data_IF_129164936112
#
_entry.id   IF_129164936112
#
_cell.length_a   1.000
_cell.length_b   1.000
_cell.length_c   1.000
_cell.angle_alpha   90.00
_cell.angle_beta   90.00
_cell.angle_gamma   90.00
#
_symmetry.space_group_name_H-M   'P 1'
#
loop_
_entity.id
_entity.type
_entity.pdbx_description
1 polymer ?
#
# COMPACT_ATOMS: atom_id res chain seq x y z
N UNK A 1 24.84 -29.19 22.46
CA UNK A 1 25.18 -27.80 21.10
C UNK A 1 23.88 -27.29 20.47
N UNK A 2 23.83 -25.72 20.84
CA UNK A 2 23.06 -25.39 19.92
C UNK A 2 21.32 -25.39 19.64
N UNK A 3 20.28 -25.01 20.18
CA UNK A 3 19.10 -24.78 20.42
C UNK A 3 19.53 -23.59 21.00
N UNK A 4 19.55 -23.53 22.54
CA UNK A 4 19.80 -22.04 22.76
C UNK A 4 20.39 -20.89 22.26
N UNK A 5 21.34 -21.23 21.52
CA UNK A 5 22.20 -20.19 20.80
C UNK A 5 21.43 -19.22 19.61
N UNK A 6 20.62 -19.95 18.87
CA UNK A 6 19.95 -20.25 17.71
C UNK A 6 19.27 -19.32 17.80
N UNK A 7 18.15 -19.76 18.85
CA UNK A 7 16.66 -18.85 19.09
C UNK A 7 17.17 -17.51 19.43
N UNK A 8 18.43 -17.17 20.61
CA UNK A 8 18.84 -16.38 21.11
C UNK A 8 19.19 -15.21 19.99
N UNK A 9 20.10 -15.86 18.67
CA UNK A 9 20.23 -15.12 17.70
C UNK A 9 19.02 -14.72 16.69
N UNK A 10 17.93 -15.86 16.82
CA UNK A 10 16.98 -15.29 16.08
C UNK A 10 16.39 -13.99 16.64
N UNK A 11 15.89 -14.16 17.94
CA UNK A 11 15.18 -13.06 18.90
C UNK A 11 16.34 -11.62 18.70
N UNK A 12 17.64 -11.46 18.60
CA UNK A 12 18.02 -10.82 18.59
C UNK A 12 17.96 -9.64 17.13
N UNK A 13 17.58 -10.50 16.19
CA UNK A 13 17.62 -10.55 14.77
C UNK A 13 16.23 -9.85 14.61
N UNK A 14 15.34 -10.57 15.18
CA UNK A 14 14.22 -10.00 15.34
C UNK A 14 13.51 -8.48 16.20
N UNK A 15 14.10 -8.79 16.88
CA UNK A 15 14.22 -7.52 17.76
C UNK A 15 14.66 -5.89 17.21
N UNK A 16 15.44 -6.08 16.71
CA UNK A 16 16.36 -5.03 15.62
C UNK A 16 15.22 -4.55 14.18
N UNK A 17 14.43 -5.71 13.89
CA UNK A 17 13.12 -5.68 12.68
C UNK A 17 12.27 -4.17 13.06
N UNK A 18 12.25 -3.06 12.90
CA UNK A 18 11.84 -1.96 13.15
C UNK A 18 11.46 -1.43 12.11
N UNK A 19 10.03 -2.18 11.67
CA UNK A 19 9.44 -1.49 9.99
C UNK A 19 8.64 -2.91 9.74
N UNK A 20 7.77 -2.66 9.47
CA UNK A 20 6.45 -3.89 9.02
C UNK A 20 6.93 -4.78 7.92
N UNK A 21 6.67 -5.74 7.26
CA UNK A 21 7.20 -6.37 6.18
C UNK A 21 7.66 -5.61 5.27
N UNK A 22 8.61 -5.36 4.78
CA UNK A 22 9.21 -4.74 3.22
C UNK A 22 8.77 -5.67 1.71
N UNK A 23 7.50 -5.40 1.74
CA UNK A 23 7.70 -6.41 0.36
C UNK A 23 8.02 -5.76 -0.83
N UNK A 24 8.76 -6.33 -1.47
CA UNK A 24 9.35 -6.02 -2.68
C UNK A 24 8.45 -5.58 -3.40
N UNK A 25 8.72 -4.14 -4.12
CA UNK A 25 7.54 -3.64 -5.49
C UNK A 25 7.89 -4.78 -6.58
N UNK A 26 6.92 -4.94 -6.81
CA UNK A 26 6.45 -5.89 -7.99
C UNK A 26 6.12 -5.27 -9.21
N UNK A 27 7.03 -5.40 -10.55
CA UNK A 27 6.81 -4.47 -11.65
C UNK A 27 5.89 -5.56 -12.19
N UNK A 28 4.42 -5.24 -12.68
CA UNK A 28 3.57 -5.69 -13.37
C UNK A 28 3.47 -5.74 -14.86
N UNK A 29 4.10 -6.20 -15.71
CA UNK A 29 3.81 -6.09 -17.39
C UNK A 29 2.59 -5.52 -17.66
N UNK A 30 2.62 -4.39 -18.43
CA UNK A 30 0.84 -4.12 -18.84
C UNK A 30 1.28 -3.92 -20.47
N UNK A 31 0.42 -4.98 -20.71
CA UNK A 31 0.35 -4.83 -22.32
C UNK A 31 -0.18 -4.51 -23.48
N UNK A 32 -0.41 -2.89 -23.18
CA UNK A 32 -0.94 -1.98 -23.19
C UNK A 32 -0.65 -0.45 -23.18
N UNK A 33 -1.05 0.41 -23.99
CA UNK A 33 -0.70 1.69 -24.01
C UNK A 33 -2.08 2.51 -22.37
N UNK A 34 -1.69 3.46 -22.07
CA UNK A 34 -2.33 3.68 -21.46
C UNK A 34 -3.35 4.78 -21.80
N UNK A 35 -4.62 4.72 -20.52
CA UNK A 35 -5.86 5.48 -21.63
C UNK A 35 -6.88 5.55 -20.38
N UNK A 36 -7.62 6.75 -20.77
CA UNK A 36 -7.99 7.44 -19.90
C UNK A 36 -9.72 6.85 -19.84
N UNK A 37 -10.32 6.51 -18.70
CA UNK A 37 -11.74 6.67 -18.30
C UNK A 37 -11.93 7.74 -18.16
N UNK A 38 -13.26 7.59 -18.51
CA UNK A 38 -14.67 9.23 -17.64
C UNK A 38 -15.20 8.75 -16.37
N UNK A 39 -14.65 9.64 -15.31
CA UNK A 39 -15.39 8.77 -13.90
C UNK A 39 -16.49 8.92 -14.22
N UNK A 40 -17.54 8.10 -13.31
CA UNK A 40 -18.61 7.92 -12.91
C UNK A 40 -19.42 9.18 -12.17
N UNK A 41 -20.49 9.20 -12.44
CA UNK A 41 -21.32 10.17 -11.49
C UNK A 41 -21.61 9.80 -10.60
N UNK A 42 -21.37 10.46 -8.92
CA UNK A 42 -21.68 9.85 -7.75
C UNK A 42 -22.94 10.51 -7.44
N UNK A 43 -23.96 9.65 -7.23
CA UNK A 43 -25.26 10.24 -6.22
C UNK A 43 -24.73 11.28 -5.09
N UNK A 44 -25.79 12.27 -5.24
CA UNK A 44 -25.67 13.39 -4.03
C UNK A 44 -25.05 12.74 -2.55
N UNK A 45 -26.36 11.88 -2.48
CA UNK A 45 -25.76 11.24 -0.80
C UNK A 45 -25.06 10.80 -0.07
N UNK A 46 -24.25 9.99 -1.55
CA UNK A 46 -22.64 8.72 -1.45
C UNK A 46 -22.04 9.82 -1.52
N UNK A 47 -21.69 10.79 -2.30
CA UNK A 47 -20.19 11.79 -2.05
C UNK A 47 -19.74 11.73 -1.04
N UNK A 48 -20.74 12.39 0.39
CA UNK A 48 -19.73 12.47 1.51
C UNK A 48 -19.11 11.28 2.54
N UNK A 49 -19.69 10.46 1.84
CA UNK A 49 -19.08 8.56 2.19
C UNK A 49 -17.83 8.24 1.87
N UNK A 50 -18.32 8.52 0.15
CA UNK A 50 -17.05 8.38 -0.48
C UNK A 50 -15.96 9.03 -0.26
N UNK A 51 -16.11 10.60 0.02
CA UNK A 51 -14.63 11.82 1.07
C UNK A 51 -14.33 11.01 1.72
N UNK A 52 -14.94 10.63 2.87
CA UNK A 52 -14.48 10.49 4.04
C UNK A 52 -13.19 8.94 4.04
N UNK A 53 -14.05 8.36 3.30
CA UNK A 53 -13.36 6.97 3.08
C UNK A 53 -12.35 7.15 2.21
N UNK A 54 -12.00 7.75 1.09
CA UNK A 54 -10.69 8.34 0.22
C UNK A 54 -10.08 9.27 1.32
N UNK A 55 -10.61 10.22 1.69
CA UNK A 55 -9.76 10.41 3.05
C UNK A 55 -8.39 9.77 3.88
N UNK A 56 -9.60 8.76 4.77
CA UNK A 56 -8.31 7.95 5.54
C UNK A 56 -7.50 6.96 4.55
N UNK A 57 -8.20 6.90 3.63
CA UNK A 57 -6.60 5.99 2.48
C UNK A 57 -5.84 6.77 2.38
N UNK A 58 -5.89 8.18 2.22
CA UNK A 58 -5.03 9.07 1.82
C UNK A 58 -3.79 9.23 3.10
N UNK A 59 -4.94 9.26 4.73
CA UNK A 59 -3.94 9.36 5.66
C UNK A 59 -3.17 7.75 6.35
N UNK A 60 -3.89 6.78 5.48
CA UNK A 60 -3.15 5.75 5.87
C UNK A 60 -2.02 5.40 4.96
N UNK A 61 -1.61 5.86 4.04
CA UNK A 61 -0.53 6.00 2.90
C UNK A 61 -0.81 5.40 1.64
N UNK A 62 -2.03 4.75 1.66
CA UNK A 62 -2.47 3.58 0.49
C UNK A 62 -3.07 3.96 -0.72
N UNK A 63 -2.94 5.66 -0.35
CA UNK A 63 -3.05 6.19 -1.79
C UNK A 63 -3.12 7.65 -2.15
N UNK A 64 -1.93 8.51 -2.84
CA UNK A 64 -1.35 9.68 -3.11
C UNK A 64 -2.06 10.49 -3.97
N UNK A 65 -1.78 11.63 -4.35
CA UNK A 65 -2.54 12.25 -5.32
C UNK A 65 -1.48 12.10 -6.34
N UNK A 66 -1.67 11.62 -7.63
CA UNK A 66 -0.93 11.68 -8.90
C UNK A 66 -1.55 12.89 -10.06
N UNK A 67 -0.84 12.46 -10.94
CA UNK A 67 -0.77 13.23 -12.21
C UNK A 67 -0.50 11.89 -12.75
N UNK A 68 -1.07 11.88 -14.13
CA UNK A 68 -0.91 10.44 -14.82
C UNK A 68 -0.69 11.45 -16.50
N UNK A 69 -0.19 11.06 -17.29
CA UNK A 69 -0.17 10.97 -18.95
C UNK A 69 -0.51 9.50 -19.23
N UNK A 70 -0.94 9.52 -20.42
CA UNK A 70 -0.85 8.63 -21.37
C UNK A 70 -0.14 8.30 -21.87
#
# INVERSE_FOLDING_TARGET
>A
MTITSHLQHLIVQCSGNVGGMKIPSVKLEVDGESFFLKRCVLPYGQREGVLKALQKMEQDDVIGKVGSTA
#
